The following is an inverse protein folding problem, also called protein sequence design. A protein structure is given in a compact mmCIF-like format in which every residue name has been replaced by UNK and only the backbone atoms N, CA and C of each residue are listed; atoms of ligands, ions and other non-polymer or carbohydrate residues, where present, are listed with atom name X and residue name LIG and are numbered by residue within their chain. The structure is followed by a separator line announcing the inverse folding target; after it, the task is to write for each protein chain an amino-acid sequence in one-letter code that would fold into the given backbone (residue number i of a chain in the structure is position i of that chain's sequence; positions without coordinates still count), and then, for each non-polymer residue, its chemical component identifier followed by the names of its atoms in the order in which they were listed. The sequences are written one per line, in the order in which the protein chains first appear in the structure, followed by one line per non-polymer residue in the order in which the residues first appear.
data_IF_924402627590
#
_entry.id   IF_924402627590
#
_cell.length_a   1.000
_cell.length_b   1.000
_cell.length_c   1.000
_cell.angle_alpha   90.00
_cell.angle_beta   90.00
_cell.angle_gamma   90.00
#
_symmetry.space_group_name_H-M   'P 1'
#
loop_
_entity.id
_entity.type
_entity.pdbx_description
1 polymer ?
#
# COMPACT_ATOMS: atom_id res chain seq x y z
N UNK A 1 -10.01 10.52 -17.00
CA UNK A 1 -9.99 9.08 -17.06
C UNK A 1 -9.54 8.21 -16.06
N UNK A 2 -10.52 7.50 -15.54
CA UNK A 2 -10.24 6.76 -13.94
C UNK A 2 -9.10 6.05 -14.34
N UNK A 3 -8.19 6.56 -13.55
CA UNK A 3 -6.97 5.69 -13.21
C UNK A 3 -7.16 4.30 -12.46
N UNK A 4 -6.60 3.34 -13.49
CA UNK A 4 -6.44 1.82 -12.47
C UNK A 4 -5.32 1.90 -12.10
N UNK A 5 -5.29 2.19 -10.85
CA UNK A 5 -3.88 1.70 -9.53
C UNK A 5 -3.81 0.35 -9.84
N UNK A 6 -3.11 -0.11 -9.65
CA UNK A 6 -2.41 -1.44 -9.04
C UNK A 6 -2.64 -1.87 -7.97
N UNK A 7 -3.54 -3.09 -7.24
CA UNK A 7 -3.64 -3.09 -6.21
C UNK A 7 -2.49 -3.76 -5.15
N UNK A 8 -2.08 -3.71 -4.21
CA UNK A 8 -0.74 -3.84 -3.66
C UNK A 8 -0.69 -5.43 -3.01
N UNK A 9 -1.75 -6.34 -3.14
CA UNK A 9 -1.91 -7.98 -3.64
C UNK A 9 -1.44 -8.08 -4.88
N UNK A 10 -1.80 -7.24 -5.88
CA UNK A 10 -1.24 -7.57 -7.22
C UNK A 10 0.29 -7.03 -7.86
N UNK A 11 0.55 -5.95 -6.88
CA UNK A 11 1.75 -5.97 -6.32
C UNK A 11 2.54 -6.78 -6.72
N UNK A 12 2.67 -7.37 -5.32
CA UNK A 12 3.18 -8.08 -4.38
C UNK A 12 3.37 -9.75 -5.24
N UNK A 13 1.92 -10.03 -5.50
CA UNK A 13 2.23 -11.27 -7.14
C UNK A 13 3.10 -11.01 -7.90
N UNK A 14 2.94 -9.63 -8.62
CA UNK A 14 3.91 -9.34 -9.84
C UNK A 14 5.51 -9.33 -9.66
N UNK A 15 6.11 -9.02 -7.91
CA UNK A 15 7.07 -8.84 -7.57
C UNK A 15 7.85 -10.50 -6.82
N UNK A 16 6.59 -10.70 -6.76
CA UNK A 16 7.07 -12.49 -5.95
C UNK A 16 7.41 -12.48 -4.84
N UNK A 17 7.14 -11.13 -3.67
CA UNK A 17 7.59 -11.05 -2.85
C UNK A 17 6.78 -10.15 -1.72
N UNK A 18 7.01 -10.56 -0.49
CA UNK A 18 6.05 -9.21 0.52
C UNK A 18 6.28 -7.84 -0.18
N UNK A 19 5.55 -7.20 0.48
CA UNK A 19 5.59 -5.96 -0.40
C UNK A 19 5.00 -5.38 1.07
N UNK A 20 5.84 -3.74 1.04
CA UNK A 20 5.00 -2.78 2.24
C UNK A 20 4.23 -1.88 1.62
N UNK A 21 2.96 -1.73 2.58
CA UNK A 21 1.90 -0.33 2.22
C UNK A 21 1.56 0.47 3.10
N UNK A 22 1.49 1.83 2.72
CA UNK A 22 1.04 2.52 3.83
C UNK A 22 -0.28 3.27 3.16
N UNK A 23 -1.05 3.33 4.71
CA UNK A 23 -2.68 3.54 4.61
C UNK A 23 -2.79 5.20 5.02
N UNK A 24 -3.71 5.79 4.65
CA UNK A 24 -4.11 7.08 5.32
C UNK A 24 -5.22 6.99 5.45
N UNK A 25 -5.69 7.67 7.01
CA UNK A 25 -7.06 7.69 7.38
C UNK A 25 -7.58 8.70 8.31
N UNK A 26 -8.88 9.06 8.91
CA UNK A 26 -9.23 10.28 9.63
C UNK A 26 -8.73 11.72 8.89
N UNK A 27 -8.41 11.89 7.86
CA UNK A 27 -8.56 12.77 7.08
C UNK A 27 -9.52 13.41 6.86
N UNK A 28 -10.50 14.68 6.39
CA UNK A 28 -11.51 15.08 6.29
C UNK A 28 -11.52 15.26 4.73
N UNK A 29 -10.43 15.70 4.52
CA UNK A 29 -10.13 16.41 2.71
C UNK A 29 -9.86 15.32 1.91
N UNK A 30 -9.51 15.79 0.48
CA UNK A 30 -8.55 14.89 -0.43
C UNK A 30 -7.42 14.45 -0.14
N UNK A 31 -7.17 13.40 -0.58
CA UNK A 31 -6.34 12.79 0.05
C UNK A 31 -4.38 13.80 -0.18
N UNK A 32 -4.76 14.33 -1.73
CA UNK A 32 -3.38 14.74 -2.34
C UNK A 32 -3.15 16.46 -0.91
N UNK A 33 -4.33 16.41 -0.63
CA UNK A 33 -4.23 17.60 0.43
C UNK A 33 -3.68 16.89 2.02
N UNK A 34 -3.48 15.49 2.11
CA UNK A 34 -3.36 15.70 3.66
C UNK A 34 -1.95 15.94 4.67
N UNK A 35 -1.61 16.10 5.28
CA UNK A 35 -0.44 16.78 5.42
C UNK A 35 0.58 15.43 6.06
N UNK A 36 0.00 14.75 6.56
CA UNK A 36 0.74 13.95 6.97
C UNK A 36 1.27 12.57 5.64
N UNK A 37 0.22 12.73 4.78
CA UNK A 37 0.75 11.75 3.54
C UNK A 37 1.81 12.88 2.66
N UNK A 38 1.89 14.37 2.67
CA UNK A 38 2.61 14.96 2.00
C UNK A 38 4.26 15.14 2.95
N UNK A 39 4.32 14.80 4.39
CA UNK A 39 5.08 14.89 5.06
C UNK A 39 6.01 13.56 4.79
N UNK A 40 5.46 12.42 4.54
CA UNK A 40 6.07 10.71 4.49
C UNK A 40 6.21 11.20 3.22
N UNK A 41 5.50 11.77 2.27
CA UNK A 41 6.47 11.58 0.77
C UNK A 41 7.50 12.26 0.83
N UNK A 42 7.58 13.35 1.54
CA UNK A 42 8.44 14.18 1.66
C UNK A 42 9.88 13.69 1.87
N UNK A 43 9.36 12.70 3.22
CA UNK A 43 10.47 12.23 3.62
C UNK A 43 11.21 10.95 2.95
N UNK A 44 10.51 10.22 2.43
CA UNK A 44 10.51 8.99 1.45
C UNK A 44 11.43 9.94 0.14
N UNK A 45 11.43 10.55 -0.57
CA UNK A 45 11.96 11.11 -1.71
C UNK A 45 13.30 11.84 -1.13
N UNK A 46 13.47 12.46 0.23
CA UNK A 46 14.93 12.65 0.74
C UNK A 46 15.87 11.91 1.36
N UNK A 47 15.03 10.61 1.16
CA UNK A 47 16.24 9.13 1.52
C UNK A 47 16.38 8.67 0.11
N UNK A 48 15.55 8.87 -0.31
CA UNK A 48 15.69 8.47 -1.83
C UNK A 48 14.97 6.51 -2.06
N UNK A 49 14.03 6.98 -1.26
CA UNK A 49 13.21 5.26 -0.99
C UNK A 49 11.92 5.78 -2.13
N UNK A 50 12.24 4.46 -3.05
CA UNK A 50 10.79 4.55 -4.15
C UNK A 50 9.75 4.33 -3.35
N UNK A 51 8.52 4.83 -4.05
CA UNK A 51 7.38 4.41 -4.13
C UNK A 51 6.49 4.64 -5.12
N UNK A 52 5.10 3.93 -4.89
CA UNK A 52 3.89 4.48 -5.84
C UNK A 52 2.66 4.41 -5.55
N UNK A 53 1.74 5.38 -5.98
CA UNK A 53 0.70 4.99 -5.97
C UNK A 53 -0.43 3.60 -6.18
N UNK A 54 -0.82 3.35 -5.07
CA UNK A 54 -1.76 2.00 -5.39
C UNK A 54 -2.98 1.99 -4.61
N UNK A 55 -3.67 0.99 -5.02
CA UNK A 55 -4.84 0.38 -4.75
C UNK A 55 -4.36 -0.26 -3.13
N UNK A 56 -5.68 -0.38 -2.67
CA UNK A 56 -5.75 -1.16 -1.40
C UNK A 56 -5.76 -2.92 -1.65
N UNK A 57 -5.28 -3.66 -0.42
CA UNK A 57 -6.14 -5.00 -0.80
C UNK A 57 -7.50 -5.22 -1.09
N UNK A 58 -7.30 -5.89 -2.24
CA UNK A 58 -8.65 -5.89 -3.62
C UNK A 58 -9.39 -7.29 -2.75
N UNK A 59 -10.91 -6.60 -2.64
CA UNK A 59 -11.91 -6.89 -2.15
C UNK A 59 -13.11 -7.08 -3.31
N UNK A 60 -13.22 -8.36 -3.44
CA UNK A 60 -14.70 -8.42 -4.00
C UNK A 60 -16.05 -8.49 -4.05
N UNK A 61 -16.24 -7.55 -2.65
CA UNK A 61 -17.31 -7.38 -1.96
C UNK A 61 -18.18 -5.59 -1.93
N UNK A 62 -16.00 -5.09 -2.52
CA UNK A 62 -16.39 -3.86 -2.21
C UNK A 62 -15.26 -3.52 -3.54
N UNK A 63 -15.87 -1.58 -4.05
CA UNK A 63 -14.72 -1.23 -4.95
C UNK A 63 -14.63 0.17 -4.14
N UNK A 64 -13.10 0.21 -4.07
CA UNK A 64 -12.77 1.66 -3.31
C UNK A 64 -12.51 2.49 -3.85
N UNK A 65 -12.82 4.03 -3.42
CA UNK A 65 -12.32 5.02 -4.46
C UNK A 65 -10.58 5.24 -4.08
N UNK A 66 -10.12 5.55 -4.08
CA UNK A 66 -8.41 5.68 -4.26
C UNK A 66 -8.53 7.00 -2.81
N UNK A 67 -7.50 6.66 -1.87
CA UNK A 67 -7.63 7.44 -0.82
C UNK A 67 -6.22 8.09 -0.32
N UNK A 68 -5.12 8.12 -1.76
CA UNK A 68 -3.73 8.35 -1.04
C UNK A 68 -2.72 7.14 -0.81
N UNK A 69 -3.22 5.66 -0.41
CA UNK A 69 -2.74 4.41 -0.24
C UNK A 69 -1.29 4.79 -1.14
N UNK A 70 0.00 3.84 -0.86
CA UNK A 70 1.31 3.72 -1.55
C UNK A 70 1.59 2.40 -1.04
N UNK A 71 2.70 2.28 -1.99
CA UNK A 71 3.27 0.87 -1.76
C UNK A 71 4.81 1.50 -2.02
N UNK A 72 5.48 0.98 -1.11
CA UNK A 72 7.24 1.14 -0.53
C UNK A 72 7.84 0.24 -1.30
N UNK A 73 8.87 0.83 -2.40
CA UNK A 73 9.40 0.32 -2.85
C UNK A 73 10.53 -0.36 -2.56
N UNK A 74 10.74 -1.12 -1.09
CA UNK A 74 11.66 -1.28 -0.16
C UNK A 74 11.28 -2.86 0.30
N UNK A 75 11.90 -3.93 0.31
CA UNK A 75 11.82 -5.19 0.70
C UNK A 75 11.39 -5.41 2.52
N UNK A 76 10.89 -6.22 2.79
CA UNK A 76 10.86 -6.23 4.04
C UNK A 76 11.90 -6.61 4.93
N UNK A 77 13.11 -6.44 5.52
CA UNK A 77 14.63 -6.75 5.64
C UNK A 77 14.80 -6.23 6.97
N UNK A 78 14.70 -7.33 8.60
CA UNK A 78 15.21 -6.32 9.44
C UNK A 78 16.82 -6.65 9.29
N UNK A 79 17.61 -6.56 8.50
CA UNK A 79 19.09 -6.39 8.61
C UNK A 79 19.61 -5.38 7.63
N UNK A 80 18.23 -4.85 6.67
CA UNK A 80 18.68 -3.86 5.50
C UNK A 80 18.68 -2.81 6.34
N UNK A 81 19.76 -1.44 6.18
CA UNK A 81 19.43 -0.44 7.30
C UNK A 81 18.61 0.88 6.48
N UNK A 82 18.22 0.50 5.25
CA UNK A 82 16.97 1.28 4.76
C UNK A 82 15.68 0.93 5.19
N UNK A 83 15.43 -0.19 5.39
CA UNK A 83 14.10 -0.59 5.96
C UNK A 83 14.13 -0.03 7.44
N UNK A 84 14.87 -0.66 8.49
CA UNK A 84 15.27 -0.38 9.86
C UNK A 84 15.27 1.29 10.08
N UNK A 85 15.60 2.05 8.82
CA UNK A 85 15.25 3.69 9.21
C UNK A 85 13.72 3.97 8.79
N UNK A 86 13.49 3.28 7.89
CA UNK A 86 11.88 3.42 7.57
C UNK A 86 10.67 3.14 8.58
N UNK A 87 11.30 1.41 9.24
CA UNK A 87 10.55 1.43 10.33
C UNK A 87 10.84 2.35 11.82
N UNK A 88 11.87 3.08 11.78
CA UNK A 88 12.19 3.56 13.11
C UNK A 88 11.82 5.07 12.76
N UNK A 89 10.81 5.85 11.80
CA UNK A 89 10.78 6.88 11.12
C UNK A 89 8.96 6.39 11.81
N UNK A 90 8.54 5.23 10.55
CA UNK A 90 7.21 5.08 11.00
C UNK A 90 6.70 4.64 12.44
N UNK A 91 7.40 3.86 13.44
CA UNK A 91 6.80 3.33 14.49
C UNK A 91 7.79 3.38 15.23
N UNK A 92 7.29 3.78 16.53
CA UNK A 92 8.00 3.76 18.15
C UNK A 92 8.86 2.68 18.16
N UNK A 93 9.23 2.59 19.27
CA UNK A 93 10.37 1.36 19.63
C UNK A 93 9.84 0.58 20.38
N UNK A 94 8.30 0.65 20.58
CA UNK A 94 7.52 -1.04 20.97
C UNK A 94 6.65 -1.29 19.77
N UNK A 95 6.63 -0.84 18.59
CA UNK A 95 6.00 -1.38 17.38
C UNK A 95 5.10 -0.55 17.09
N UNK A 96 4.42 0.85 17.79
CA UNK A 96 3.21 1.13 17.52
C UNK A 96 3.31 2.18 16.31
N UNK A 97 2.58 2.45 16.16
CA UNK A 97 2.58 3.41 14.88
C UNK A 97 2.77 4.67 15.51
N UNK A 98 3.92 5.77 15.29
CA UNK A 98 4.55 7.19 15.46
C UNK A 98 2.83 8.22 15.36
N UNK A 99 2.38 8.14 13.74
CA UNK A 99 1.28 8.83 13.31
C UNK A 99 0.30 8.66 13.12
N UNK A 100 -0.85 9.36 13.88
CA UNK A 100 -2.42 9.27 13.71
C UNK A 100 -2.58 9.12 12.45
N UNK A 101 -3.15 8.25 12.12
CA UNK A 101 -4.42 8.15 10.53
C UNK A 101 -3.16 7.88 9.91
N UNK A 102 -2.06 7.07 10.33
CA UNK A 102 -1.48 6.45 9.23
C UNK A 102 -1.10 4.92 9.71
N UNK A 103 -1.29 3.86 8.51
CA UNK A 103 -0.99 2.50 9.04
C UNK A 103 -0.05 2.17 8.01
N UNK A 104 1.02 1.28 8.43
CA UNK A 104 1.98 0.44 8.33
C UNK A 104 1.97 -0.87 8.09
N UNK A 105 1.92 -1.54 6.77
CA UNK A 105 1.62 -3.14 6.83
C UNK A 105 2.26 -3.57 5.81
N UNK A 106 2.85 -4.81 6.67
CA UNK A 106 3.46 -6.00 5.84
C UNK A 106 2.43 -6.60 5.20
N UNK A 107 2.21 -6.57 3.77
CA UNK A 107 1.32 -7.68 2.82
C UNK A 107 2.40 -8.79 2.52
N UNK A 108 1.98 -9.73 3.13
CA UNK A 108 3.39 -11.45 2.55
C UNK A 108 2.48 -11.72 1.46
N UNK A 109 3.52 -12.22 0.78
CA UNK A 109 2.64 -12.71 -0.78
C UNK A 109 2.08 -14.03 -0.44
N UNK A 110 2.10 -14.68 0.80
CA UNK A 110 1.23 -16.04 0.95
C UNK A 110 -0.20 -15.47 1.24
N UNK A 111 -0.22 -14.84 1.73
CA UNK A 111 -1.56 -13.68 2.09
C UNK A 111 -2.15 -13.04 0.87
N UNK A 112 -1.33 -12.72 0.06
CA UNK A 112 -1.67 -11.93 -1.28
C UNK A 112 -2.13 -12.78 -2.52
N UNK A 113 -1.25 -13.79 -2.63
CA UNK A 113 -1.77 -14.93 -3.34
C UNK A 113 -3.28 -15.55 -2.97
N UNK A 114 -3.90 -15.52 -2.42
CA UNK A 114 -5.33 -15.78 -1.80
C UNK A 114 -6.51 -14.90 -2.96
N UNK A 115 -5.55 -13.80 -3.73
CA UNK A 115 -6.16 -13.21 -4.74
C UNK A 115 -6.17 -12.87 -5.91
N UNK A 116 -5.10 -14.81 -6.26
CA UNK A 116 -4.36 -15.17 -7.54
C UNK A 116 -5.48 -15.57 -8.47
N UNK A 117 -6.58 -15.47 -8.06
CA UNK A 117 -7.69 -15.41 -9.07
C UNK A 117 -8.54 -14.56 -10.03
N UNK A 118 -8.08 -13.01 -8.93
CA UNK A 118 -8.27 -12.14 -9.54
C UNK A 118 -7.80 -11.68 -10.88
N UNK A 119 -6.39 -12.17 -11.29
CA UNK A 119 -5.40 -12.69 -12.52
C UNK A 119 -5.75 -13.03 -13.73
N UNK A 120 -7.09 -14.02 -13.17
CA UNK A 120 -7.81 -14.62 -14.68
C UNK A 120 -8.18 -13.51 -15.39
N UNK A 121 -7.75 -14.30 -16.94
CA UNK A 121 -8.42 -13.26 -17.93
C UNK A 121 -9.88 -13.13 -17.72
N UNK A 122 -10.64 -11.92 -17.77
CA UNK A 122 -11.79 -11.95 -18.03
C UNK A 122 -12.38 -12.07 -16.81
N UNK A 123 -11.49 -12.04 -15.52
CA UNK A 123 -12.60 -11.81 -13.99
C UNK A 123 -13.42 -11.19 -13.53
N UNK A 124 -12.45 -9.72 -13.72
CA UNK A 124 -13.78 -8.35 -13.36
C UNK A 124 -14.80 -7.81 -14.40
N UNK A 125 -14.65 -8.57 -15.44
CA UNK A 125 -15.78 -8.34 -16.41
C UNK A 125 -16.76 -9.46 -16.18
N UNK A 126 -16.62 -10.85 -15.98
CA UNK A 126 -17.78 -11.83 -15.35
C UNK A 126 -17.92 -11.36 -13.76
N UNK A 127 -17.10 -10.74 -13.07
CA UNK A 127 -17.89 -10.30 -11.87
C UNK A 127 -18.81 -9.02 -11.65
N UNK A 128 -18.42 -7.93 -12.79
CA UNK A 128 -19.56 -7.02 -13.13
C UNK A 128 -20.82 -7.34 -13.74
N UNK A 129 -20.85 -8.48 -14.38
CA UNK A 129 -22.16 -9.08 -14.89
C UNK A 129 -22.89 -9.94 -14.01
N UNK A 130 -22.71 -9.92 -12.57
CA UNK A 130 -23.07 -10.68 -11.55
C UNK A 130 -24.27 -9.47 -10.47
N UNK A 131 -24.27 -8.24 -11.02
CA UNK A 131 -25.03 -7.32 -10.26
C UNK A 131 -25.66 -6.36 -10.71
#
# INVERSE_FOLDING_TARGET
MPQFLQNIDQISRAKQRDVLGLEFFGFQGHYAANPMREKILAWLEHKGIAYMECGGYTSEMRMESYRGQIYIDLPYDVVDPAYLELEAYLEDADGTMRWDGVRFTLYTLGYCMKNAHHDEPGFWERWAEGF
#
